data_IF_457861138042
#
_entry.id   IF_457861138042
#
_cell.length_a   1.000
_cell.length_b   1.000
_cell.length_c   1.000
_cell.angle_alpha   90.00
_cell.angle_beta   90.00
_cell.angle_gamma   90.00
#
_symmetry.space_group_name_H-M   'P 1'
#
loop_
_entity.id
_entity.type
_entity.pdbx_description
1 polymer ?
#
# COMPACT_ATOMS: atom_id res chain seq x y z
N UNK A 1 -15.73 -7.90 23.62
CA UNK A 1 -15.59 -7.67 22.03
C UNK A 1 -14.75 -8.64 21.76
N UNK A 2 -15.09 -9.06 20.59
CA UNK A 2 -14.33 -10.57 20.27
C UNK A 2 -13.16 -9.59 19.16
N UNK A 3 -11.93 -9.82 19.02
CA UNK A 3 -10.94 -8.93 18.83
C UNK A 3 -10.69 -9.58 17.62
N UNK A 4 -11.32 -9.89 16.81
CA UNK A 4 -11.16 -10.61 15.17
C UNK A 4 -10.35 -9.46 14.54
N UNK A 5 -9.55 -9.90 13.40
CA UNK A 5 -8.68 -9.39 12.42
C UNK A 5 -10.10 -9.40 11.63
N UNK A 6 -10.60 -7.96 11.08
CA UNK A 6 -11.56 -7.91 10.31
C UNK A 6 -11.03 -7.63 9.01
N UNK A 7 -11.71 -9.06 7.87
CA UNK A 7 -10.86 -9.18 6.53
C UNK A 7 -11.52 -7.44 5.80
N UNK A 8 -10.59 -7.05 5.42
CA UNK A 8 -10.52 -5.44 4.62
C UNK A 8 -11.47 -5.71 3.16
N UNK A 9 -12.49 -4.88 3.13
CA UNK A 9 -13.43 -4.77 1.18
C UNK A 9 -12.21 -4.33 0.38
N UNK A 10 -11.77 -4.90 -0.43
CA UNK A 10 -11.17 -4.62 -1.68
C UNK A 10 -12.04 -3.31 -2.34
N UNK A 11 -12.06 -2.48 -2.60
CA UNK A 11 -12.81 -1.37 -2.87
C UNK A 11 -12.33 -0.85 -5.05
N UNK A 12 -11.34 -1.05 -4.68
CA UNK A 12 -10.44 -0.70 -6.06
C UNK A 12 -9.63 -1.70 -6.74
N UNK A 13 -9.36 -2.01 -8.01
CA UNK A 13 -8.39 -2.74 -8.65
C UNK A 13 -8.01 -2.19 -9.85
N UNK A 14 -6.98 -1.76 -10.30
CA UNK A 14 -6.93 -0.94 -11.63
C UNK A 14 -5.43 -1.85 -11.79
N UNK A 15 -5.55 -2.63 -13.26
CA UNK A 15 -4.35 -3.20 -13.26
C UNK A 15 -3.48 -2.91 -14.56
N UNK A 16 -2.21 -2.56 -14.21
CA UNK A 16 -1.24 -2.09 -15.38
C UNK A 16 -0.85 -2.92 -16.09
N UNK A 17 -0.24 -2.40 -17.57
CA UNK A 17 0.18 -3.35 -18.27
C UNK A 17 1.05 -3.91 -18.46
N UNK A 18 1.39 -4.89 -16.80
CA UNK A 18 2.12 -5.58 -15.99
C UNK A 18 1.69 -5.81 -14.64
N UNK A 19 3.01 -5.34 -13.72
CA UNK A 19 3.11 -4.98 -12.52
C UNK A 19 2.94 -3.41 -11.98
N UNK A 20 3.78 -2.88 -12.98
CA UNK A 20 3.68 -1.24 -12.86
C UNK A 20 2.78 -0.64 -13.25
N UNK A 21 1.86 0.21 -12.34
CA UNK A 21 0.42 0.99 -12.65
C UNK A 21 -0.35 -0.06 -11.86
N UNK A 22 -0.39 -1.29 -11.40
CA UNK A 22 -1.09 -1.77 -10.67
C UNK A 22 -1.37 -1.44 -9.24
N UNK A 23 -2.61 -0.86 -9.18
CA UNK A 23 -3.67 -0.55 -8.30
C UNK A 23 -4.48 -0.84 -6.85
N UNK A 24 -4.59 -0.97 -6.04
CA UNK A 24 -5.32 -1.89 -5.57
C UNK A 24 -5.41 -0.89 -4.11
N UNK A 25 -7.05 -0.69 -3.71
CA UNK A 25 -7.58 0.11 -2.29
C UNK A 25 -8.44 -0.99 -1.79
N UNK A 26 -7.73 -1.28 -0.13
CA UNK A 26 -8.17 -1.85 0.83
C UNK A 26 -8.79 -0.49 1.73
N UNK A 27 -10.75 -0.85 1.65
CA UNK A 27 -11.28 -0.15 2.98
C UNK A 27 -11.40 -1.26 4.46
N UNK A 28 -10.95 -0.82 5.45
CA UNK A 28 -11.54 -1.42 6.48
C UNK A 28 -11.54 -0.73 7.82
N UNK A 29 -12.94 -0.12 7.84
CA UNK A 29 -13.72 0.90 8.75
C UNK A 29 -13.37 0.64 10.37
N UNK A 30 -13.09 -1.15 10.85
CA UNK A 30 -12.79 -1.66 11.51
C UNK A 30 -11.40 -1.61 12.21
N UNK A 31 -10.49 -1.44 11.63
CA UNK A 31 -8.95 -1.49 11.58
C UNK A 31 -8.99 -0.40 12.80
N UNK A 32 -7.52 -0.99 13.65
CA UNK A 32 -7.23 -0.67 14.77
C UNK A 32 -6.90 0.80 14.49
N UNK A 33 -6.24 1.37 13.45
CA UNK A 33 -5.60 2.57 13.31
C UNK A 33 -6.17 3.38 12.02
N UNK A 34 -6.83 4.37 12.68
CA UNK A 34 -8.23 4.94 11.39
C UNK A 34 -6.90 6.12 10.98
N UNK A 35 -6.16 5.86 9.90
CA UNK A 35 -5.63 6.27 9.25
C UNK A 35 -5.32 6.11 7.87
N UNK A 36 -5.76 6.56 6.37
CA UNK A 36 -5.53 5.94 5.28
C UNK A 36 -3.70 5.94 5.19
N UNK A 37 -3.35 5.03 4.37
CA UNK A 37 -1.87 4.96 3.98
C UNK A 37 -1.69 4.93 2.30
N UNK A 38 -0.71 5.58 2.00
CA UNK A 38 -0.54 4.91 0.20
C UNK A 38 0.93 4.55 0.30
N UNK A 39 0.92 3.61 -0.67
CA UNK A 39 2.28 2.71 -0.13
C UNK A 39 2.73 2.54 -1.86
N UNK A 40 3.89 3.18 -2.32
CA UNK A 40 4.45 2.96 -3.87
C UNK A 40 5.56 2.03 -3.60
N UNK A 41 5.47 0.67 -3.61
CA UNK A 41 5.95 -0.24 -3.91
C UNK A 41 6.49 -1.48 -4.78
N UNK A 42 6.38 -2.53 -4.48
CA UNK A 42 6.73 -3.33 -5.31
C UNK A 42 6.39 -5.26 -4.91
N UNK A 43 7.30 -5.58 -5.09
CA UNK A 43 6.83 -7.21 -5.44
C UNK A 43 6.82 -7.73 -4.21
N UNK A 44 7.75 -7.17 -3.11
CA UNK A 44 7.98 -7.47 -1.37
C UNK A 44 6.56 -7.05 -0.69
N UNK A 45 6.15 -6.07 -1.22
CA UNK A 45 4.62 -5.73 -0.62
C UNK A 45 3.66 -7.03 -0.65
N UNK A 46 3.60 -7.27 -2.30
CA UNK A 46 3.13 -8.06 -3.02
C UNK A 46 1.31 -7.94 -2.66
N UNK A 47 0.71 -8.57 -3.68
CA UNK A 47 -0.81 -8.92 -4.09
C UNK A 47 -1.75 -9.77 -3.14
N UNK A 48 -1.64 -9.93 -2.06
CA UNK A 48 -2.12 -10.98 -1.21
C UNK A 48 -3.20 -10.59 -0.25
N UNK A 49 -4.42 -12.07 -0.29
CA UNK A 49 -4.91 -12.25 1.17
C UNK A 49 -4.23 -13.16 2.05
N UNK A 50 -2.56 -13.67 2.08
CA UNK A 50 -2.53 -14.36 2.70
C UNK A 50 -0.97 -13.45 3.73
N UNK A 51 -1.43 -13.43 5.04
CA UNK A 51 -0.42 -13.37 6.48
C UNK A 51 1.43 -13.52 6.08
N UNK A 52 1.72 -14.27 5.26
CA UNK A 52 3.11 -13.75 4.17
C UNK A 52 3.39 -12.67 3.46
N UNK A 53 2.30 -11.37 3.34
CA UNK A 53 2.34 -10.72 2.24
C UNK A 53 2.13 -9.35 3.26
N UNK A 54 2.95 -8.64 3.03
CA UNK A 54 2.83 -6.98 3.65
C UNK A 54 1.90 -6.13 3.08
N UNK A 55 1.06 -6.11 2.09
CA UNK A 55 -0.01 -5.51 1.51
C UNK A 55 -1.12 -6.27 2.74
N UNK A 56 -1.17 -7.48 3.37
CA UNK A 56 -2.21 -8.15 4.06
C UNK A 56 -2.32 -7.82 5.30
N UNK A 57 -1.40 -7.31 6.32
CA UNK A 57 -0.87 -6.55 7.30
C UNK A 57 -1.21 -5.38 7.14
N UNK A 58 -0.89 -4.59 5.94
CA UNK A 58 -1.60 -2.78 5.94
C UNK A 58 -3.10 -2.64 5.87
N UNK A 59 -3.61 -3.28 4.96
CA UNK A 59 -5.03 -3.27 5.11
C UNK A 59 -5.60 -3.80 6.01
N UNK A 60 -5.07 -4.51 6.53
CA UNK A 60 -6.27 -5.09 8.42
C UNK A 60 -5.43 -3.96 9.54
N UNK A 61 -3.93 -3.63 9.43
CA UNK A 61 -4.25 -2.45 10.65
C UNK A 61 -4.99 -0.88 9.89
N UNK A 62 -4.48 -0.47 8.99
CA UNK A 62 -5.00 0.90 8.25
C UNK A 62 -6.83 0.49 7.89
N UNK A 63 -7.35 1.58 8.28
CA UNK A 63 -8.89 2.13 8.09
C UNK A 63 -8.82 1.86 6.54
N UNK A 64 -7.72 2.48 5.80
CA UNK A 64 -7.93 2.74 4.13
C UNK A 64 -6.27 2.40 4.20
N UNK A 65 -6.34 1.20 3.00
CA UNK A 65 -4.70 1.19 2.36
C UNK A 65 -4.84 1.28 0.84
N UNK A 66 -3.95 1.99 0.20
CA UNK A 66 -3.45 1.65 -1.46
C UNK A 66 -2.32 1.34 -1.44
N UNK A 67 -2.31 -0.16 -2.29
CA UNK A 67 -1.15 -0.20 -2.82
C UNK A 67 -1.03 0.14 -4.62
N UNK A 68 0.14 0.45 -4.58
CA UNK A 68 0.40 0.86 -5.99
C UNK A 68 1.87 0.54 -5.98
N UNK A 69 1.79 -0.18 -7.17
CA UNK A 69 3.03 -1.05 -7.81
C UNK A 69 3.78 0.40 -8.51
N UNK A 70 4.75 0.91 -8.32
CA UNK A 70 5.46 1.92 -8.74
C UNK A 70 6.94 1.78 -8.13
N UNK A 71 7.69 1.80 -8.82
CA UNK A 71 9.40 2.56 -8.51
C UNK A 71 9.28 4.56 -8.08
N UNK A 72 8.20 4.81 -8.52
CA UNK A 72 8.32 6.31 -8.09
C UNK A 72 7.07 6.56 -7.17
N UNK A 73 7.11 7.15 -6.27
CA UNK A 73 6.32 8.63 -6.06
C UNK A 73 5.38 8.98 -7.19
N UNK A 74 3.97 9.08 -7.07
CA UNK A 74 2.87 9.74 -7.84
C UNK A 74 2.44 11.24 -6.85
N UNK A 75 3.24 12.09 -7.26
CA UNK A 75 2.74 13.14 -5.84
C UNK A 75 1.40 13.80 -6.65
N UNK A 76 0.75 13.41 -8.05
CA UNK A 76 -0.98 14.04 -8.00
C UNK A 76 -0.97 13.04 -7.31
N UNK A 77 -1.54 11.68 -7.50
CA UNK A 77 -2.01 10.74 -6.94
C UNK A 77 -2.02 11.27 -5.38
N UNK A 78 -1.32 11.26 -4.55
CA UNK A 78 -0.94 11.82 -3.26
C UNK A 78 -1.93 13.09 -3.00
N UNK A 79 -1.84 14.00 -3.36
CA UNK A 79 -2.23 15.48 -3.78
C UNK A 79 -3.87 15.17 -3.30
N UNK A 80 -4.12 14.26 -4.68
CA UNK A 80 -5.88 13.50 -4.97
C UNK A 80 -6.26 13.02 -3.44
N UNK A 81 -5.45 12.01 -2.89
CA UNK A 81 -6.13 10.91 -2.02
C UNK A 81 -5.97 11.30 -0.66
N UNK A 82 -4.81 12.22 -0.34
CA UNK A 82 -4.36 12.96 0.35
C UNK A 82 -4.59 12.25 1.87
N UNK A 83 -3.29 10.88 1.87
CA UNK A 83 -3.07 10.04 2.53
C UNK A 83 -2.66 10.91 3.81
N UNK A 84 -2.99 10.09 5.10
CA UNK A 84 -2.25 10.20 6.32
C UNK A 84 -0.16 9.97 6.34
N UNK A 85 -0.45 8.51 5.38
CA UNK A 85 1.10 8.36 5.33
C UNK A 85 1.33 7.82 4.26
N UNK A 86 2.84 8.35 3.32
CA UNK A 86 3.16 7.69 2.11
C UNK A 86 4.16 6.91 2.75
N UNK A 87 4.14 5.57 2.27
CA UNK A 87 5.38 4.54 1.77
C UNK A 87 6.16 4.72 0.63
N UNK A 88 7.32 5.00 0.39
CA UNK A 88 8.05 4.49 -0.49
C UNK A 88 8.88 3.52 -0.35
N UNK A 89 8.74 2.39 -1.19
CA UNK A 89 9.42 1.02 -0.88
C UNK A 89 9.76 0.59 -2.09
N UNK A 90 11.28 0.39 -2.00
CA UNK A 90 12.15 0.07 -3.28
C UNK A 90 13.26 -1.08 -2.45
N UNK A 91 14.03 -1.14 -3.22
CA UNK A 91 15.24 -1.75 -3.08
C UNK A 91 16.53 -0.97 -3.39
N UNK A 92 17.52 -1.58 -2.59
CA UNK A 92 18.65 -0.37 -2.63
C UNK A 92 19.15 -0.36 -3.84
N UNK A 93 19.63 -1.53 -5.27
CA UNK A 93 19.94 -1.35 -6.54
C UNK A 93 19.29 -0.99 -7.14
N UNK A 94 17.73 -0.28 -6.92
CA UNK A 94 17.38 0.77 -8.03
C UNK A 94 17.67 2.35 -7.16
N UNK A 95 18.21 2.38 -6.66
CA UNK A 95 18.63 3.78 -5.89
C UNK A 95 19.27 4.67 -6.71
N UNK A 96 19.39 5.94 -7.50
CA UNK A 96 20.29 6.09 -8.70
C UNK A 96 21.80 6.94 -7.97
N UNK A 97 21.43 7.00 -7.01
CA UNK A 97 22.35 7.74 -5.52
C UNK A 97 22.69 7.11 -4.54
N UNK A 98 23.84 6.53 -3.82
CA UNK A 98 24.12 6.38 -2.68
C UNK A 98 23.92 7.17 -1.90
N UNK A 99 23.65 7.43 -0.47
CA UNK A 99 23.38 8.02 0.75
C UNK A 99 24.61 8.89 0.95
N UNK A 100 24.81 10.11 1.08
CA UNK A 100 25.86 10.76 1.11
C UNK A 100 25.36 10.84 2.96
N UNK A 101 26.16 10.93 3.58
CA UNK A 101 26.29 10.94 5.03
C UNK A 101 26.50 12.70 5.08
#
# INVERSE_FOLDING_TARGET
MEGGIVDPKRIELVEGARQIGTRIVYANPGAPVQKKVVAFANSFFELGFEANRISWWMSRWFSEFHFIWSPEVDFDYVERVKPNIVIAQTIERFLVRAPTS
#
